data_IF_065522655316
#
_entry.id   IF_065522655316
#
_cell.length_a   1.000
_cell.length_b   1.000
_cell.length_c   1.000
_cell.angle_alpha   90.00
_cell.angle_beta   90.00
_cell.angle_gamma   90.00
#
_symmetry.space_group_name_H-M   'P 1'
#
loop_
_entity.id
_entity.type
_entity.pdbx_description
1 polymer ?
#
# COMPACT_ATOMS: atom_id res chain seq x y z
N UNK A 1 26.91 49.81 11.77
CA UNK A 1 27.00 49.23 10.07
C UNK A 1 27.79 48.54 9.38
N UNK A 2 26.80 47.61 8.87
CA UNK A 2 28.04 46.43 8.22
C UNK A 2 26.73 45.88 7.23
N UNK A 3 26.80 45.60 6.44
CA UNK A 3 25.44 45.02 5.52
C UNK A 3 25.31 43.43 5.40
N UNK A 4 24.18 43.44 4.61
CA UNK A 4 23.52 42.06 4.40
C UNK A 4 23.55 41.94 2.98
N UNK A 5 23.84 41.08 2.39
CA UNK A 5 23.40 39.96 1.13
C UNK A 5 23.00 39.12 1.67
N UNK A 6 21.86 37.85 0.86
CA UNK A 6 21.33 38.19 -0.65
C UNK A 6 20.21 37.65 -0.23
N UNK A 7 18.71 38.38 -1.15
CA UNK A 7 17.67 37.63 -1.70
C UNK A 7 17.53 37.32 -2.94
N UNK A 8 17.74 36.52 -3.60
CA UNK A 8 17.26 36.11 -4.91
C UNK A 8 16.09 35.31 -5.05
N UNK A 9 14.81 35.68 -5.30
CA UNK A 9 13.95 34.55 -5.78
C UNK A 9 13.54 34.94 -7.20
N UNK A 10 13.16 34.08 -7.75
CA UNK A 10 12.75 33.59 -9.29
C UNK A 10 11.82 34.42 -9.86
N UNK A 11 11.36 35.08 -10.92
CA UNK A 11 10.28 35.15 -11.66
C UNK A 11 9.96 33.59 -12.76
N UNK A 12 9.04 33.32 -13.13
CA UNK A 12 8.00 32.21 -13.57
C UNK A 12 7.87 33.18 -14.84
N UNK A 13 8.36 33.00 -15.86
CA UNK A 13 7.34 33.48 -17.21
C UNK A 13 6.42 32.60 -17.64
N UNK A 14 5.50 33.11 -18.10
CA UNK A 14 4.38 32.43 -18.76
C UNK A 14 4.16 32.45 -20.44
N UNK A 15 5.00 32.39 -20.81
CA UNK A 15 5.06 32.17 -22.42
C UNK A 15 3.86 30.91 -22.98
N UNK A 16 2.63 31.52 -23.16
CA UNK A 16 1.50 29.93 -23.70
C UNK A 16 1.90 30.42 -25.45
N UNK A 17 2.19 29.82 -26.16
CA UNK A 17 2.22 30.14 -27.81
C UNK A 17 1.40 29.08 -28.26
N UNK A 18 0.32 29.87 -28.73
CA UNK A 18 -1.04 28.85 -29.26
C UNK A 18 -0.11 28.48 -31.08
N UNK A 19 -0.45 27.17 -31.64
CA UNK A 19 -0.35 27.51 -32.98
C UNK A 19 -1.39 26.09 -33.27
N UNK A 20 -2.38 26.37 -34.54
CA UNK A 20 -2.95 26.16 -35.02
C UNK A 20 -3.16 24.78 -35.81
N UNK A 21 -4.19 23.64 -35.52
CA UNK A 21 -4.32 22.68 -36.60
C UNK A 21 -5.26 22.78 -38.11
N UNK A 22 -3.57 22.29 -39.02
CA UNK A 22 -4.47 22.36 -40.18
C UNK A 22 -5.20 20.66 -40.57
N UNK A 23 -6.08 20.72 -41.25
CA UNK A 23 -7.29 19.59 -41.37
C UNK A 23 -7.29 19.37 -42.96
N UNK A 24 -6.69 18.61 -43.64
CA UNK A 24 -6.94 18.14 -45.44
C UNK A 24 -6.54 16.46 -45.32
N UNK A 25 -7.55 15.38 -45.40
CA UNK A 25 -8.68 16.01 -46.79
C UNK A 25 -8.07 14.68 -47.88
N UNK A 26 -9.24 13.40 -47.99
CA UNK A 26 -9.25 12.87 -49.20
C UNK A 26 -8.48 11.37 -49.39
N UNK A 27 -9.30 10.36 -49.98
CA UNK A 27 -10.39 9.30 -50.15
C UNK A 27 -9.97 8.84 -51.36
N UNK A 28 -10.44 7.29 -51.64
CA UNK A 28 -11.21 6.54 -53.21
C UNK A 28 -10.10 6.50 -53.93
N UNK A 29 -9.79 5.26 -54.71
CA UNK A 29 -10.90 3.92 -55.20
C UNK A 29 -10.13 2.92 -55.64
N UNK A 30 -10.83 1.69 -55.50
CA UNK A 30 -11.28 0.93 -57.10
C UNK A 30 -9.71 0.27 -57.45
N UNK A 31 -9.54 -1.46 -57.57
CA UNK A 31 -10.34 -1.91 -58.00
C UNK A 31 -10.07 -3.63 -58.21
N UNK A 32 -10.09 -4.81 -58.28
CA UNK A 32 -10.30 -5.94 -58.94
C UNK A 32 -9.38 -7.25 -58.79
N UNK A 33 -10.23 -7.96 -58.79
CA UNK A 33 -10.19 -9.53 -58.81
C UNK A 33 -9.20 -10.36 -59.26
N UNK A 34 -8.76 -11.17 -58.89
CA UNK A 34 -7.84 -12.76 -59.16
C UNK A 34 -8.25 -13.92 -58.04
N UNK A 35 -8.87 -14.73 -58.57
CA UNK A 35 -8.67 -16.15 -57.60
C UNK A 35 -8.03 -17.27 -58.50
N UNK A 36 -7.72 -18.72 -58.29
CA UNK A 36 -7.44 -19.17 -57.00
C UNK A 36 -6.06 -19.58 -57.63
N UNK A 37 -5.06 -20.08 -57.23
CA UNK A 37 -4.40 -21.58 -56.74
C UNK A 37 -2.82 -21.99 -56.47
N UNK A 38 -2.84 -22.20 -55.28
CA UNK A 38 -1.50 -22.82 -54.63
C UNK A 38 -1.31 -23.43 -53.32
N UNK A 39 -1.13 -24.50 -52.89
CA UNK A 39 -1.34 -24.72 -51.01
C UNK A 39 0.66 -24.83 -51.15
N UNK A 40 0.74 -23.43 -50.49
CA UNK A 40 2.26 -23.42 -49.96
C UNK A 40 2.10 -23.58 -48.53
N UNK A 41 2.36 -25.02 -48.13
CA UNK A 41 2.39 -24.90 -46.26
C UNK A 41 3.50 -23.81 -45.73
N UNK A 42 3.33 -22.52 -45.58
CA UNK A 42 4.54 -21.57 -45.34
C UNK A 42 4.61 -22.33 -43.33
N UNK A 43 5.98 -22.22 -42.79
CA UNK A 43 6.04 -22.73 -41.72
C UNK A 43 5.79 -21.53 -40.90
N UNK A 44 4.81 -21.82 -40.23
CA UNK A 44 4.21 -20.89 -39.51
C UNK A 44 5.88 -20.38 -38.14
N UNK A 45 5.64 -19.26 -38.41
CA UNK A 45 6.79 -18.67 -37.46
C UNK A 45 6.99 -18.90 -35.81
N UNK A 46 7.77 -19.52 -35.27
CA UNK A 46 7.60 -20.02 -34.00
C UNK A 46 8.30 -18.33 -33.22
N UNK A 47 7.34 -17.44 -33.23
CA UNK A 47 7.93 -16.04 -32.64
C UNK A 47 6.50 -16.48 -31.27
N UNK A 48 6.65 -17.35 -30.69
CA UNK A 48 6.14 -17.62 -28.93
C UNK A 48 7.20 -15.98 -28.47
N UNK A 49 7.00 -14.97 -28.43
CA UNK A 49 7.21 -14.10 -27.64
C UNK A 49 6.68 -14.67 -25.89
N UNK A 50 7.60 -15.31 -25.25
CA UNK A 50 7.58 -15.15 -24.21
C UNK A 50 6.54 -14.39 -23.40
N UNK A 51 5.44 -14.28 -23.50
CA UNK A 51 4.99 -13.62 -22.33
C UNK A 51 5.29 -14.08 -20.95
N UNK A 52 6.26 -13.14 -20.36
CA UNK A 52 6.62 -13.85 -18.88
C UNK A 52 5.17 -13.35 -18.32
N UNK A 53 4.43 -14.87 -17.80
CA UNK A 53 3.22 -14.92 -17.14
C UNK A 53 3.81 -13.97 -16.23
N UNK A 54 2.94 -12.88 -15.55
CA UNK A 54 3.60 -11.56 -14.18
C UNK A 54 3.68 -12.49 -13.07
N UNK A 55 5.38 -12.11 -12.72
CA UNK A 55 5.77 -13.02 -11.63
C UNK A 55 4.61 -13.55 -10.38
N UNK A 56 4.92 -14.38 -10.10
CA UNK A 56 3.43 -15.08 -8.75
C UNK A 56 4.32 -14.17 -7.95
N UNK A 57 5.36 -13.36 -7.87
CA UNK A 57 5.78 -12.16 -6.53
C UNK A 57 4.73 -11.88 -6.58
N UNK A 58 4.42 -11.30 -4.79
CA UNK A 58 3.70 -10.33 -4.58
C UNK A 58 4.37 -9.73 -3.45
N UNK A 59 4.79 -8.17 -3.47
CA UNK A 59 5.08 -7.08 -2.40
C UNK A 59 3.67 -7.29 -1.18
N UNK A 60 4.05 -7.14 -0.09
CA UNK A 60 3.43 -7.17 0.99
C UNK A 60 4.03 -6.01 1.53
N UNK A 61 2.87 -4.53 1.93
CA UNK A 61 3.16 -3.67 2.93
C UNK A 61 2.55 -4.03 4.23
N UNK A 62 4.00 -4.99 5.11
CA UNK A 62 3.80 -5.28 6.48
C UNK A 62 4.16 -4.26 7.51
N UNK A 63 3.38 -3.52 8.44
CA UNK A 63 3.35 -2.95 9.83
C UNK A 63 4.22 -3.47 10.94
N UNK A 64 3.61 -4.98 10.88
CA UNK A 64 3.42 -5.84 12.14
C UNK A 64 1.67 -5.96 12.96
N UNK A 65 1.12 -5.03 12.46
CA UNK A 65 0.12 -5.29 12.97
C UNK A 65 -1.16 -6.23 12.61
N UNK A 66 -2.13 -6.13 13.15
CA UNK A 66 -2.90 -7.36 13.07
C UNK A 66 -3.83 -7.13 11.32
N UNK A 67 -4.70 -5.46 10.59
CA UNK A 67 -4.64 -6.03 9.60
C UNK A 67 -3.28 -6.39 8.27
N UNK A 68 -2.51 -5.97 8.70
CA UNK A 68 -1.61 -6.29 7.41
C UNK A 68 -0.89 -7.37 7.70
N UNK A 69 -1.15 -8.78 9.16
CA UNK A 69 -0.80 -9.85 9.12
C UNK A 69 -1.58 -10.99 8.16
N UNK A 70 -2.96 -10.42 8.39
CA UNK A 70 -3.96 -10.61 7.67
C UNK A 70 -4.04 -10.65 5.98
N UNK A 71 -3.84 -9.60 5.98
CA UNK A 71 -3.51 -8.91 4.88
C UNK A 71 -2.31 -9.91 4.07
N UNK A 72 -0.73 -10.42 4.57
CA UNK A 72 -0.17 -11.31 4.41
C UNK A 72 -0.66 -12.61 4.31
N UNK A 73 -1.12 -13.11 5.52
CA UNK A 73 -1.85 -14.61 5.11
C UNK A 73 -2.55 -14.47 3.45
N UNK A 74 -3.38 -13.45 3.33
CA UNK A 74 -4.35 -13.69 2.39
C UNK A 74 -3.48 -13.98 0.86
N UNK A 75 -2.56 -12.65 0.86
CA UNK A 75 -1.34 -12.97 -0.18
C UNK A 75 -0.81 -14.11 -0.43
N UNK A 76 -0.61 -14.74 0.73
CA UNK A 76 0.59 -16.03 0.62
C UNK A 76 -0.69 -17.03 0.40
N UNK A 77 -1.64 -16.96 0.34
CA UNK A 77 -2.79 -18.23 -0.59
C UNK A 77 -2.99 -17.73 -1.86
N UNK A 78 -2.62 -16.41 -2.25
CA UNK A 78 -2.95 -15.98 -3.85
C UNK A 78 -1.94 -16.32 -4.70
N UNK A 79 -0.55 -16.02 -3.95
CA UNK A 79 0.83 -16.12 -4.99
C UNK A 79 1.87 -17.00 -4.67
N UNK A 80 2.83 -17.43 -5.52
CA UNK A 80 3.91 -18.48 -4.93
C UNK A 80 5.10 -17.96 -3.97
N UNK A 81 5.17 -16.72 -4.23
CA UNK A 81 6.52 -15.70 -3.63
C UNK A 81 5.71 -15.25 -3.00
N UNK A 82 6.32 -14.32 -1.98
CA UNK A 82 5.90 -12.92 -1.05
C UNK A 82 6.81 -12.45 -0.46
N UNK A 83 7.11 -11.17 -0.64
CA UNK A 83 7.82 -10.27 -0.46
C UNK A 83 7.70 -8.95 0.52
N UNK A 84 8.04 -8.88 1.84
CA UNK A 84 7.79 -7.95 3.02
C UNK A 84 8.14 -7.07 2.70
N UNK A 85 7.42 -5.67 2.87
CA UNK A 85 8.28 -4.09 2.89
C UNK A 85 7.21 -3.95 4.31
N UNK A 86 8.43 -2.88 5.17
CA UNK A 86 8.40 -2.31 6.20
C UNK A 86 8.47 -0.76 5.83
N UNK A 87 7.73 0.32 6.58
CA UNK A 87 7.93 1.39 6.29
C UNK A 87 8.17 2.09 7.69
N UNK A 88 9.18 2.15 8.20
CA UNK A 88 9.22 3.70 9.45
C UNK A 88 9.33 4.52 9.02
N UNK A 89 8.45 5.76 9.50
CA UNK A 89 8.27 7.01 9.46
C UNK A 89 8.71 7.83 10.76
N UNK A 90 9.07 7.67 11.84
CA UNK A 90 9.26 8.11 12.97
C UNK A 90 8.21 7.58 13.85
N UNK A 91 7.29 7.04 13.75
CA UNK A 91 6.21 6.66 14.75
C UNK A 91 6.49 6.21 15.94
N UNK A 92 6.12 6.63 17.43
CA UNK A 92 6.41 6.29 18.68
C UNK A 92 6.64 4.76 19.27
N UNK A 93 6.05 3.85 18.67
CA UNK A 93 5.79 2.25 18.43
C UNK A 93 6.96 1.76 17.50
N UNK A 94 7.74 2.15 16.80
CA UNK A 94 8.90 1.98 15.56
C UNK A 94 9.26 0.60 16.04
N UNK A 95 10.06 0.44 17.32
CA UNK A 95 10.98 -0.57 17.40
C UNK A 95 10.04 -1.80 17.68
N UNK A 96 8.68 -2.17 18.03
CA UNK A 96 7.93 -2.56 18.79
C UNK A 96 7.02 -2.95 17.11
N UNK A 97 6.81 -2.54 16.33
CA UNK A 97 6.31 -2.91 15.25
C UNK A 97 7.50 -3.36 14.13
N UNK A 98 8.87 -2.89 14.29
CA UNK A 98 9.94 -3.20 13.58
C UNK A 98 9.92 -4.88 13.91
N UNK A 99 10.12 -5.22 15.15
CA UNK A 99 9.68 -6.61 15.95
C UNK A 99 8.83 -7.42 14.99
N UNK A 100 7.64 -7.28 15.31
CA UNK A 100 6.68 -7.75 14.89
C UNK A 100 6.79 -8.09 13.18
N UNK A 101 7.16 -7.44 12.41
CA UNK A 101 7.38 -7.42 11.03
C UNK A 101 8.37 -8.39 11.16
N UNK A 102 9.32 -8.59 11.45
CA UNK A 102 10.37 -9.55 11.32
C UNK A 102 9.97 -11.20 12.21
N UNK A 103 9.71 -11.25 13.09
CA UNK A 103 8.78 -12.20 13.57
C UNK A 103 7.56 -12.77 12.50
N UNK A 104 6.90 -11.75 12.14
CA UNK A 104 6.32 -12.24 10.79
C UNK A 104 7.07 -12.77 9.53
N UNK A 105 7.76 -12.27 9.12
CA UNK A 105 9.00 -12.63 7.96
C UNK A 105 9.06 -14.02 8.40
N UNK A 106 9.90 -13.94 9.54
CA UNK A 106 10.19 -15.09 9.76
C UNK A 106 8.76 -16.56 10.12
N UNK A 107 8.06 -16.53 10.42
CA UNK A 107 7.40 -17.21 10.49
C UNK A 107 6.73 -17.69 8.72
N UNK A 108 6.58 -16.36 8.32
CA UNK A 108 5.99 -17.08 6.71
C UNK A 108 6.95 -17.65 6.08
N UNK A 109 8.42 -17.72 6.13
CA UNK A 109 9.38 -18.25 5.61
C UNK A 109 10.23 -17.09 4.27
N UNK A 110 9.77 -15.42 4.38
CA UNK A 110 9.85 -14.83 3.79
C UNK A 110 11.75 -14.17 3.62
N UNK A 111 12.13 -14.74 2.40
CA UNK A 111 13.48 -13.88 1.85
C UNK A 111 13.89 -12.66 1.75
N UNK A 112 12.80 -12.43 0.78
CA UNK A 112 12.86 -10.58 0.01
C UNK A 112 12.25 -9.70 0.92
N UNK A 113 12.93 -9.49 2.56
CA UNK A 113 12.76 -8.04 2.88
C UNK A 113 12.96 -6.84 2.77
N UNK A 114 12.20 -5.78 2.59
CA UNK A 114 12.75 -4.47 2.66
C UNK A 114 12.22 -3.36 3.76
N UNK A 115 13.48 -2.76 4.61
CA UNK A 115 12.72 -1.84 5.19
C UNK A 115 13.06 -0.52 4.91
N UNK A 116 11.80 0.59 4.89
CA UNK A 116 12.51 1.82 4.40
C UNK A 116 12.04 2.42 5.42
N UNK A 117 12.86 3.97 5.52
CA UNK A 117 12.66 5.03 6.11
C UNK A 117 11.71 6.33 5.24
N UNK A 118 10.75 6.77 5.80
CA UNK A 118 9.82 8.02 5.33
C UNK A 118 9.86 8.92 6.49
N UNK A 119 11.14 9.17 7.44
CA UNK A 119 11.62 10.30 8.35
C UNK A 119 10.56 11.58 7.50
N UNK A 120 10.51 12.29 6.29
CA UNK A 120 10.04 13.54 5.97
C UNK A 120 8.70 13.54 6.45
N UNK A 121 7.57 12.76 6.90
CA UNK A 121 6.78 12.45 7.13
C UNK A 121 6.70 12.80 8.65
N UNK A 122 7.65 12.70 9.27
CA UNK A 122 7.94 13.22 10.78
C UNK A 122 8.43 14.96 10.57
N UNK A 123 8.83 14.90 9.71
CA UNK A 123 9.52 16.61 9.21
C UNK A 123 8.15 17.11 9.22
N UNK A 124 7.28 16.89 8.13
CA UNK A 124 6.27 17.41 7.75
C UNK A 124 5.10 17.50 8.99
N UNK A 125 5.21 16.59 10.09
CA UNK A 125 4.48 17.00 10.96
C UNK A 125 2.41 16.64 10.82
N UNK A 126 2.34 17.37 12.20
CA UNK A 126 0.50 17.00 11.71
C UNK A 126 -0.21 15.92 12.23
N UNK A 127 0.58 14.69 12.92
CA UNK A 127 0.08 13.71 13.98
C UNK A 127 0.79 13.36 15.25
N UNK A 128 -0.21 12.81 15.57
CA UNK A 128 0.58 12.66 17.22
C UNK A 128 0.93 10.74 17.12
N UNK A 129 1.23 10.83 16.14
CA UNK A 129 2.28 9.64 15.71
C UNK A 129 3.69 9.80 15.32
N UNK A 130 3.56 11.31 15.35
CA UNK A 130 5.21 11.61 14.37
C UNK A 130 5.64 12.72 15.47
N UNK A 131 4.47 14.17 15.51
CA UNK A 131 5.03 14.93 16.62
C UNK A 131 4.86 14.67 17.99
N UNK A 132 5.68 14.63 19.02
CA UNK A 132 5.69 14.34 20.14
C UNK A 132 4.62 15.19 21.20
N UNK A 133 4.53 16.23 20.75
CA UNK A 133 3.73 17.46 21.22
C UNK A 133 2.14 17.58 21.13
N UNK A 134 1.58 16.67 20.38
CA UNK A 134 0.39 16.56 20.01
C UNK A 134 0.34 14.76 20.98
N UNK A 135 -0.41 15.17 22.11
CA UNK A 135 -1.10 14.01 23.01
C UNK A 135 -1.55 12.29 22.11
N UNK A 136 -1.84 11.40 21.93
CA UNK A 136 -2.41 10.33 21.33
C UNK A 136 -3.21 10.21 22.54
N UNK A 137 -5.15 10.50 21.64
CA UNK A 137 -6.35 10.56 22.42
C UNK A 137 -6.59 9.32 23.32
N UNK A 138 -7.25 9.31 24.15
CA UNK A 138 -7.98 8.35 24.55
C UNK A 138 -9.00 7.57 23.60
N UNK A 139 -9.37 6.44 23.56
CA UNK A 139 -10.08 6.07 23.00
C UNK A 139 -11.25 6.28 22.74
N UNK A 140 -12.30 7.00 21.66
CA UNK A 140 -13.16 7.68 21.12
C UNK A 140 -13.94 6.94 20.00
N UNK A 141 -14.57 5.92 20.27
CA UNK A 141 -14.81 5.12 19.16
C UNK A 141 -16.55 6.08 18.69
N UNK A 142 -17.19 6.60 19.48
CA UNK A 142 -18.23 7.10 18.90
C UNK A 142 -17.86 8.83 17.90
N UNK A 143 -16.54 8.88 17.90
CA UNK A 143 -16.30 10.63 16.58
C UNK A 143 -16.23 9.83 15.53
N UNK A 144 -16.43 10.96 14.76
CA UNK A 144 -16.19 10.81 13.15
C UNK A 144 -15.43 11.92 12.38
N UNK A 145 -14.52 12.24 13.66
CA UNK A 145 -13.26 13.37 13.21
C UNK A 145 -12.23 12.49 12.62
N UNK A 146 -11.22 13.19 11.79
CA UNK A 146 -10.01 12.70 11.43
C UNK A 146 -9.47 12.59 12.82
N UNK A 147 -8.93 11.38 13.24
CA UNK A 147 -8.45 11.36 14.61
C UNK A 147 -7.03 12.11 14.74
N UNK A 148 -6.43 12.54 15.49
CA UNK A 148 -5.15 13.14 15.51
C UNK A 148 -4.03 12.22 15.09
N UNK A 149 -4.40 10.81 15.21
CA UNK A 149 -3.23 9.94 15.02
C UNK A 149 -3.28 9.45 13.22
N UNK A 150 -4.30 10.11 12.38
CA UNK A 150 -3.72 10.12 11.05
C UNK A 150 -2.13 10.99 10.50
N UNK A 151 -1.97 10.34 9.66
CA UNK A 151 -0.45 10.84 9.07
C UNK A 151 -0.84 11.40 7.73
N UNK A 152 -1.25 12.44 7.63
CA UNK A 152 -1.52 13.03 6.14
C UNK A 152 -1.25 12.72 5.14
N UNK A 153 -1.54 11.76 4.59
CA UNK A 153 -1.21 11.07 2.61
C UNK A 153 -0.37 10.48 2.64
N UNK A 154 -0.53 9.74 4.01
CA UNK A 154 0.82 8.25 3.87
C UNK A 154 0.84 7.32 3.19
N UNK A 155 -0.45 6.86 3.14
CA UNK A 155 -0.83 5.59 2.16
C UNK A 155 -0.47 5.90 0.77
N UNK A 156 -0.02 7.05 -0.05
CA UNK A 156 0.27 7.61 -0.78
C UNK A 156 1.84 7.37 -1.29
N UNK A 157 2.57 7.48 -0.01
CA UNK A 157 4.29 7.34 0.06
C UNK A 157 4.50 5.82 -0.17
N UNK A 158 3.64 5.05 0.59
CA UNK A 158 3.98 3.37 0.94
C UNK A 158 3.65 2.90 -0.09
N UNK A 159 2.47 3.00 -1.24
CA UNK A 159 2.28 2.34 -2.29
C UNK A 159 3.41 3.19 -3.39
N UNK A 160 3.82 4.05 -3.38
CA UNK A 160 4.84 5.06 -4.15
C UNK A 160 6.10 3.56 -4.45
N UNK A 161 6.88 4.10 -2.92
CA UNK A 161 7.78 2.59 -2.56
C UNK A 161 7.76 1.39 -2.65
N UNK A 162 5.84 0.76 -2.57
CA UNK A 162 5.90 -0.70 -2.96
C UNK A 162 6.19 -0.91 -4.54
N UNK A 163 5.17 0.34 -4.88
CA UNK A 163 5.30 0.05 -6.50
C UNK A 163 6.74 0.28 -7.38
N UNK A 164 7.94 1.39 -6.41
CA UNK A 164 8.90 1.39 -7.45
C UNK A 164 9.51 -0.40 -6.96
N UNK A 165 9.44 -1.12 -5.53
CA UNK A 165 9.90 -2.10 -5.39
C UNK A 165 9.82 -2.95 -6.35
N UNK A 166 8.23 -3.37 -6.31
CA UNK A 166 7.65 -4.32 -7.45
C UNK A 166 8.15 -3.97 -8.93
N UNK A 167 8.12 -3.23 -9.37
CA UNK A 167 8.74 -3.22 -10.60
C UNK A 167 10.14 -3.44 -10.80
N UNK A 168 10.92 -3.42 -10.27
CA UNK A 168 12.18 -3.96 -9.74
C UNK A 168 12.75 -5.22 -9.84
N UNK A 169 11.74 -5.83 -9.04
CA UNK A 169 11.38 -7.32 -8.67
C UNK A 169 10.57 -7.97 -9.57
N UNK A 170 9.97 -7.07 -10.65
CA UNK A 170 8.64 -7.78 -11.74
C UNK A 170 7.83 -8.24 -10.93
N UNK A 171 7.68 -8.19 -9.86
CA UNK A 171 6.80 -8.20 -8.89
C UNK A 171 5.31 -8.12 -9.20
N UNK A 172 3.92 -9.10 -9.22
CA UNK A 172 2.79 -8.71 -10.45
C UNK A 172 1.92 -7.79 -8.99
N UNK A 173 1.92 -8.00 -7.70
CA UNK A 173 0.68 -7.31 -7.14
C UNK A 173 1.46 -6.60 -5.86
N UNK A 174 0.91 -5.42 -5.53
CA UNK A 174 1.00 -5.23 -4.27
C UNK A 174 -0.17 -5.19 -3.50
N UNK A 175 -0.21 -6.08 -2.10
CA UNK A 175 -0.90 -6.10 -1.45
C UNK A 175 -0.93 -4.50 0.16
N UNK A 176 -1.93 -4.13 0.41
CA UNK A 176 -2.03 -3.41 1.26
C UNK A 176 -3.32 -3.68 2.47
N UNK A 177 -3.24 -3.51 3.76
CA UNK A 177 -3.91 -4.00 4.61
C UNK A 177 -4.96 -2.70 5.33
N UNK A 178 -5.20 -2.20 4.23
CA UNK A 178 -5.99 -0.93 4.29
C UNK A 178 -7.90 -1.09 5.18
N UNK A 179 -8.21 -0.64 5.58
CA UNK A 179 -9.42 -1.01 6.46
C UNK A 179 -10.50 0.45 6.38
N UNK A 180 -11.51 0.17 5.16
CA UNK A 180 -12.54 1.70 5.09
C UNK A 180 -13.11 2.12 6.38
N UNK A 181 -13.98 0.87 6.86
CA UNK A 181 -15.16 1.04 7.74
C UNK A 181 -14.57 1.64 9.40
N UNK A 182 -13.22 1.46 9.58
CA UNK A 182 -12.85 1.92 10.61
C UNK A 182 -12.43 3.20 10.71
N UNK A 183 -11.54 3.42 9.60
CA UNK A 183 -11.11 4.48 9.40
C UNK A 183 -11.98 6.22 8.93
N UNK A 184 -13.23 5.83 9.67
CA UNK A 184 -14.05 7.00 9.46
C UNK A 184 -13.58 8.12 9.86
N UNK A 185 -12.46 9.02 8.68
CA UNK A 185 -11.85 10.62 8.48
C UNK A 185 -10.95 9.76 7.53
N UNK A 186 -10.33 9.02 7.24
CA UNK A 186 -8.71 8.95 6.60
C UNK A 186 -9.53 8.63 4.74
N UNK A 187 -8.89 10.00 4.00
CA UNK A 187 -9.40 9.96 2.62
C UNK A 187 -8.41 9.03 1.71
N UNK A 188 -7.48 8.28 2.66
CA UNK A 188 -6.31 7.37 1.55
C UNK A 188 -6.59 5.81 1.85
N UNK A 189 -7.73 5.85 3.02
CA UNK A 189 -7.98 4.34 3.00
C UNK A 189 -9.36 4.09 2.34
N UNK A 190 -9.96 4.94 1.41
CA UNK A 190 -11.04 4.81 0.63
C UNK A 190 -10.88 3.85 -0.96
N UNK A 191 -11.75 3.35 -1.24
CA UNK A 191 -11.55 2.70 -2.42
C UNK A 191 -11.49 3.41 -4.03
N UNK A 192 -12.03 4.74 -3.42
CA UNK A 192 -11.82 5.33 -4.78
C UNK A 192 -10.21 5.87 -4.66
N UNK A 193 -9.58 6.61 -3.68
CA UNK A 193 -8.14 6.75 -3.41
C UNK A 193 -7.37 5.34 -4.35
N UNK A 194 -7.87 4.02 -4.12
CA UNK A 194 -6.53 2.93 -4.51
C UNK A 194 -6.71 2.84 -5.94
N UNK A 195 -8.46 2.84 -6.52
CA UNK A 195 -8.46 3.28 -7.58
C UNK A 195 -8.08 4.21 -8.98
N UNK A 196 -7.80 5.31 -8.16
CA UNK A 196 -7.37 6.28 -8.09
C UNK A 196 -5.60 6.32 -8.74
N UNK A 197 -4.68 5.39 -7.40
CA UNK A 197 -3.72 5.47 -7.29
C UNK A 197 -3.51 3.82 -8.37
N UNK A 198 -3.42 3.26 -8.81
CA UNK A 198 -3.75 2.28 -9.65
C UNK A 198 -3.26 2.80 -10.74
N UNK A 199 -4.59 4.05 -11.49
CA UNK A 199 -3.64 4.44 -12.51
C UNK A 199 -2.58 5.26 -12.77
N UNK A 200 -2.45 5.73 -11.18
CA UNK A 200 -1.34 6.41 -11.34
C UNK A 200 -0.21 5.40 -11.43
N UNK A 201 0.19 4.51 -11.11
CA UNK A 201 0.70 2.79 -11.61
C UNK A 201 0.95 2.64 -12.90
N UNK A 202 -0.60 2.56 -13.66
CA UNK A 202 -0.41 1.81 -14.84
C UNK A 202 0.30 2.84 -15.80
N UNK A 203 0.07 4.18 -15.81
CA UNK A 203 1.04 5.32 -16.10
C UNK A 203 2.18 5.65 -16.21
N UNK A 204 2.80 5.46 -14.72
CA UNK A 204 4.08 6.36 -14.48
C UNK A 204 4.94 5.00 -14.20
N UNK A 205 4.44 3.44 -14.52
CA UNK A 205 5.55 2.42 -14.53
C UNK A 205 5.77 1.89 -16.15
N UNK A 206 7.01 1.60 -16.36
CA UNK A 206 7.59 0.89 -17.69
C UNK A 206 6.50 0.42 -18.80
N UNK A 207 5.94 0.75 -19.48
CA UNK A 207 4.86 -0.19 -20.37
C UNK A 207 4.66 -1.42 -20.23
N UNK A 208 5.78 -2.27 -19.81
CA UNK A 208 5.78 -3.80 -19.87
C UNK A 208 5.48 -4.47 -18.39
N UNK A 209 5.88 -2.88 -17.10
CA UNK A 209 5.67 -3.37 -15.75
C UNK A 209 3.45 -3.65 -15.55
N UNK A 210 3.25 -4.77 -14.95
CA UNK A 210 1.80 -5.02 -14.71
C UNK A 210 2.27 -5.05 -12.93
N UNK A 211 1.71 -3.84 -12.50
CA UNK A 211 1.10 -3.89 -10.50
C UNK A 211 -0.07 -3.47 -10.65
N UNK A 212 -0.79 -4.99 -9.82
CA UNK A 212 -2.06 -4.71 -9.25
C UNK A 212 -1.98 -4.37 -7.52
N UNK A 213 -2.73 -3.42 -7.36
CA UNK A 213 -3.07 -2.59 -6.09
C UNK A 213 -4.07 -4.15 -5.29
N UNK A 214 -4.15 -4.56 -4.43
CA UNK A 214 -4.97 -5.48 -3.30
C UNK A 214 -5.19 -5.06 -2.09
N UNK A 215 -5.92 -4.41 -1.82
CA UNK A 215 -7.12 -4.43 -0.43
C UNK A 215 -7.88 -5.30 -0.22
N UNK A 216 -7.45 -6.53 0.20
CA UNK A 216 -8.19 -7.71 0.05
C UNK A 216 -8.87 -7.44 1.59
N UNK A 217 -9.08 -6.59 2.85
CA UNK A 217 -9.34 -6.37 3.87
C UNK A 217 -10.49 -4.90 4.05
N UNK A 218 -10.12 -4.66 2.80
CA UNK A 218 -10.89 -2.81 2.39
C UNK A 218 -12.52 -2.55 3.30
N UNK A 219 -13.29 -4.00 2.64
CA UNK A 219 -14.39 -3.56 3.29
C UNK A 219 -15.41 -4.57 4.19
N UNK A 220 -13.84 -5.11 5.15
CA UNK A 220 -13.86 -6.49 6.42
C UNK A 220 -14.36 -5.33 7.42
N UNK A 221 -15.06 -5.58 8.62
CA UNK A 221 -15.04 -5.26 10.07
C UNK A 221 -13.54 -5.75 10.78
N UNK A 222 -13.53 -5.40 11.57
CA UNK A 222 -12.37 -5.92 12.46
C UNK A 222 -12.45 -7.25 12.57
N UNK A 223 -13.75 -7.43 13.21
CA UNK A 223 -13.75 -8.94 13.70
C UNK A 223 -13.79 -9.80 12.69
N UNK A 224 -14.15 -9.70 11.55
CA UNK A 224 -14.33 -10.26 10.20
C UNK A 224 -12.33 -10.53 9.94
N UNK A 225 -12.04 -9.13 9.97
CA UNK A 225 -10.49 -9.78 9.58
C UNK A 225 -9.78 -10.77 10.83
N UNK A 226 -10.14 -10.40 11.78
CA UNK A 226 -9.92 -11.74 13.02
C UNK A 226 -10.69 -12.99 12.40
N UNK A 227 -11.77 -13.30 12.19
CA UNK A 227 -11.88 -14.49 11.76
C UNK A 227 -11.42 -14.86 10.53
N UNK A 228 -11.07 -14.03 9.93
CA UNK A 228 -10.47 -14.50 8.40
C UNK A 228 -8.49 -14.95 8.88
N UNK A 229 -8.25 -14.32 9.59
CA UNK A 229 -7.10 -14.54 10.26
C UNK A 229 -6.94 -15.93 10.29
N UNK A 230 -7.73 -15.88 11.50
CA UNK A 230 -8.07 -17.18 12.51
C UNK A 230 -8.11 -18.39 11.19
N UNK A 231 -9.15 -18.27 10.43
CA UNK A 231 -9.28 -19.29 9.34
C UNK A 231 -8.00 -19.52 8.44
N UNK A 232 -7.40 -18.72 8.13
CA UNK A 232 -5.78 -18.86 7.28
C UNK A 232 -4.63 -18.98 8.33
N UNK A 233 -5.07 -19.07 9.68
CA UNK A 233 -4.05 -19.54 10.54
C UNK A 233 -2.68 -18.32 10.49
N UNK A 234 -3.23 -17.05 10.19
CA UNK A 234 -2.27 -15.90 10.30
C UNK A 234 -1.85 -15.90 12.21
N UNK A 235 -0.71 -15.47 12.38
CA UNK A 235 0.34 -15.51 13.83
C UNK A 235 -0.39 -14.19 14.35
N UNK A 236 -1.30 -14.00 14.60
CA UNK A 236 -2.39 -13.03 15.28
C UNK A 236 -1.48 -12.59 16.78
N UNK A 237 -0.71 -13.53 17.41
CA UNK A 237 0.25 -13.35 18.87
C UNK A 237 1.13 -12.56 18.45
N UNK A 238 1.93 -12.73 17.38
CA UNK A 238 3.32 -11.71 17.10
C UNK A 238 2.92 -10.38 16.67
N UNK A 239 1.76 -10.08 15.93
CA UNK A 239 1.56 -8.57 15.93
C UNK A 239 1.15 -7.35 16.91
N UNK A 240 1.29 -6.71 16.56
CA UNK A 240 1.56 -5.21 17.21
C UNK A 240 0.21 -3.98 16.85
N UNK A 241 -0.60 -3.87 17.55
CA UNK A 241 -1.23 -2.59 17.43
C UNK A 241 -0.94 -1.26 18.15
N UNK A 242 -0.83 -1.15 19.46
CA UNK A 242 -0.56 -0.40 20.57
C UNK A 242 0.24 1.19 19.89
N UNK A 243 -0.15 2.25 20.40
CA UNK A 243 0.42 3.40 20.22
C UNK A 243 1.29 3.81 20.66
N UNK A 244 0.88 3.66 22.11
CA UNK A 244 1.90 3.95 23.44
C UNK A 244 2.92 2.97 23.64
N UNK A 245 2.81 1.67 23.98
CA UNK A 245 4.02 0.89 24.88
C UNK A 245 4.48 0.32 23.20
N UNK A 246 5.49 -0.42 24.11
CA UNK A 246 6.49 -1.80 23.46
C UNK A 246 6.70 -3.15 23.86
N UNK A 247 6.21 -3.18 25.01
CA UNK A 247 6.31 -4.05 25.72
C UNK A 247 5.02 -4.89 26.15
N UNK A 248 4.43 -4.63 26.86
CA UNK A 248 3.03 -4.54 26.94
C UNK A 248 1.82 -4.06 26.35
N UNK A 249 0.61 -4.00 25.39
CA UNK A 249 -0.26 -3.26 24.82
C UNK A 249 -1.16 -2.59 26.09
N UNK A 250 -1.22 -1.32 26.12
CA UNK A 250 -1.61 -0.21 27.14
C UNK A 250 -3.20 -0.84 26.99
N UNK A 251 -3.90 -1.07 26.76
CA UNK A 251 -5.26 -1.54 26.27
C UNK A 251 -6.50 -0.28 26.03
N UNK A 252 -6.18 0.71 26.30
CA UNK A 252 -6.77 2.24 26.41
C UNK A 252 -6.70 2.95 25.42
N UNK A 253 -5.64 2.80 24.43
CA UNK A 253 -5.46 3.97 22.73
C UNK A 253 -6.38 3.27 22.08
N UNK A 254 -6.72 4.43 20.84
CA UNK A 254 -7.69 3.85 19.88
C UNK A 254 -7.71 2.38 19.43
N UNK A 255 -6.06 2.16 18.86
CA UNK A 255 -5.99 0.77 18.59
C UNK A 255 -6.01 -0.68 18.91
N UNK A 256 -6.04 -0.15 20.56
CA UNK A 256 -5.98 -1.38 21.19
C UNK A 256 -7.29 -1.63 21.69
N UNK A 257 -7.99 -0.57 21.93
CA UNK A 257 -9.83 -0.51 22.04
C UNK A 257 -10.67 -1.52 20.79
N UNK A 258 -10.28 -1.07 19.42
CA UNK A 258 -10.48 -1.19 18.36
C UNK A 258 -9.97 -2.80 18.43
N UNK A 259 -9.14 -3.21 18.52
CA UNK A 259 -8.62 -4.59 18.43
C UNK A 259 -8.90 -5.30 19.65
N UNK A 260 -8.97 -5.13 20.94
CA UNK A 260 -9.40 -5.84 22.16
C UNK A 260 -11.49 -5.51 21.21
N UNK A 261 -12.13 -4.90 21.20
CA UNK A 261 -13.29 -4.79 20.60
C UNK A 261 -13.40 -6.30 19.24
N UNK A 262 -12.78 -6.05 18.28
CA UNK A 262 -13.08 -6.80 16.88
C UNK A 262 -12.13 -8.18 17.80
N UNK A 263 -11.53 -8.83 18.45
CA UNK A 263 -11.61 -10.40 19.12
C UNK A 263 -12.76 -10.65 19.85
N UNK A 264 -13.35 -9.58 20.44
CA UNK A 264 -14.59 -9.94 21.47
C UNK A 264 -16.01 -9.97 20.78
N UNK A 265 -15.94 -9.39 19.60
CA UNK A 265 -16.67 -9.68 18.36
C UNK A 265 -17.08 -10.70 17.58
N UNK A 266 -15.78 -10.83 17.59
CA UNK A 266 -15.40 -12.52 16.66
C UNK A 266 -15.53 -13.68 17.72
N UNK A 267 -15.78 -13.71 18.82
CA UNK A 267 -15.63 -14.66 19.63
C UNK A 267 -14.03 -15.60 19.60
N UNK A 268 -13.18 -14.68 19.55
CA UNK A 268 -11.71 -15.28 19.69
C UNK A 268 -11.20 -14.81 21.06
N UNK A 269 -10.58 -15.44 21.63
CA UNK A 269 -9.47 -14.60 22.61
C UNK A 269 -8.40 -13.84 21.54
N UNK A 270 -7.73 -12.48 22.27
CA UNK A 270 -6.85 -12.06 21.72
C UNK A 270 -5.97 -12.74 22.59
N UNK A 271 -4.22 -13.30 21.85
CA UNK A 271 -2.98 -13.82 22.34
C UNK A 271 -2.37 -12.67 22.67
N UNK A 272 -2.83 -11.61 22.57
CA UNK A 272 -1.06 -10.32 23.17
C UNK A 272 -1.73 -10.28 23.97
N UNK A 273 -0.34 -9.93 24.91
CA UNK A 273 -0.14 -9.35 26.60
C UNK A 273 -0.87 -7.97 26.32
N UNK A 274 -1.26 -7.48 27.68
CA UNK A 274 -1.84 -6.12 27.87
C UNK A 274 -1.23 -5.74 29.33
N UNK A 275 -1.00 -4.66 29.46
CA UNK A 275 -0.61 -3.98 30.81
C UNK A 275 -2.01 -3.65 31.76
N UNK A 276 -3.17 -3.71 31.21
CA UNK A 276 -4.32 -3.62 32.16
C UNK A 276 -5.04 -4.32 31.93
#
# INVERSE_FOLDING_TARGET
>A
MGGSPDDKDFVYDNGADDAPREDEGRALEDSAAGSPGGPHADALDRDSSLISLPSSLAICLVSGGMDSCVTAAIARTENDEIAFLHVSYGQLTERRERRAFEELADFYGVSKRLAVSLEHLARIGGSSLTDPSIPVAEANLASRQIPTSYVPFRNAHLLAVATSWAEVNGAGRVYIGAVAEDSTGYPDCRPEFYEAFQRTIDVGTRPSTRVEIRTPVISLRKSEIVRRGVELGAPLGLTWSCYRAEDAACGACDSCALRLRAFREAGVPDPITYAR
#
